data_IF_408207894852
#
_entry.id   IF_408207894852
#
_cell.length_a   1.000
_cell.length_b   1.000
_cell.length_c   1.000
_cell.angle_alpha   90.00
_cell.angle_beta   90.00
_cell.angle_gamma   90.00
#
_symmetry.space_group_name_H-M   'P 1'
#
loop_
_entity.id
_entity.type
_entity.pdbx_description
1 polymer ?
#
# COMPACT_ATOMS: atom_id res chain seq x y z
N UNK A 1 13.74 0.69 17.54
CA UNK A 1 13.74 -0.11 18.41
C UNK A 1 12.28 -0.64 19.08
N UNK A 2 11.49 1.06 19.91
CA UNK A 2 10.47 0.32 20.08
C UNK A 2 9.52 -0.35 18.65
N UNK A 3 8.98 0.86 18.07
CA UNK A 3 8.28 -0.20 16.94
C UNK A 3 8.92 -1.13 16.28
N UNK A 4 10.08 -1.47 15.85
CA UNK A 4 10.85 -2.99 15.69
C UNK A 4 9.77 -4.06 16.57
N UNK A 5 10.24 -3.46 18.06
CA UNK A 5 9.71 -4.52 19.28
C UNK A 5 8.32 -4.87 18.56
N UNK A 6 7.47 -3.79 18.80
CA UNK A 6 5.86 -3.87 19.03
C UNK A 6 5.71 -5.18 17.59
N UNK A 7 6.06 -4.54 16.46
CA UNK A 7 5.80 -5.33 15.47
C UNK A 7 6.36 -6.83 15.05
N UNK A 8 7.63 -6.82 16.03
CA UNK A 8 7.85 -8.53 16.30
C UNK A 8 6.85 -9.66 17.60
N UNK A 9 6.33 -8.54 18.54
CA UNK A 9 4.96 -8.77 19.18
C UNK A 9 3.86 -9.54 18.50
N UNK A 10 3.28 -8.70 17.36
CA UNK A 10 2.46 -8.83 16.47
C UNK A 10 2.93 -9.73 15.65
N UNK A 11 4.00 -10.46 15.09
CA UNK A 11 4.32 -11.15 14.53
C UNK A 11 3.98 -12.51 14.96
N UNK A 12 4.76 -12.85 16.79
CA UNK A 12 5.00 -14.09 17.52
C UNK A 12 3.26 -14.47 17.78
N UNK A 13 2.42 -12.94 18.05
CA UNK A 13 1.11 -13.00 18.05
C UNK A 13 0.21 -13.68 16.84
N UNK A 14 0.76 -14.08 15.54
CA UNK A 14 0.36 -14.76 14.47
C UNK A 14 -0.15 -13.64 13.15
N UNK A 15 0.46 -12.54 13.16
CA UNK A 15 0.34 -11.33 12.26
C UNK A 15 0.59 -12.25 10.76
N UNK A 16 0.56 -12.41 9.89
CA UNK A 16 0.69 -12.79 8.82
C UNK A 16 1.49 -11.33 8.14
N UNK A 17 1.27 -10.12 8.15
CA UNK A 17 1.81 -9.35 7.62
C UNK A 17 1.93 -8.00 8.55
N UNK A 18 3.26 -7.54 8.25
CA UNK A 18 2.60 -6.21 9.15
C UNK A 18 3.02 -4.68 8.43
N UNK A 19 2.84 -3.68 8.70
CA UNK A 19 2.82 -2.23 8.00
C UNK A 19 3.39 -0.69 8.92
N UNK A 20 4.02 -0.42 8.40
CA UNK A 20 4.51 0.70 8.77
C UNK A 20 4.13 1.75 8.38
N UNK A 21 3.11 2.78 8.86
CA UNK A 21 2.60 4.22 7.91
C UNK A 21 3.71 5.25 9.00
N UNK A 22 3.80 5.95 7.75
CA UNK A 22 4.40 7.33 7.72
C UNK A 22 3.20 8.27 7.21
N UNK A 23 2.70 8.79 7.73
CA UNK A 23 1.54 10.09 7.46
C UNK A 23 2.19 11.28 7.25
N UNK A 24 2.90 11.97 7.65
CA UNK A 24 3.64 12.84 7.73
C UNK A 24 5.27 13.17 6.85
N UNK A 25 5.52 12.27 6.32
CA UNK A 25 6.92 12.06 5.95
C UNK A 25 7.26 12.73 4.96
N UNK A 26 5.58 12.96 4.13
CA UNK A 26 6.03 13.62 2.48
C UNK A 26 5.92 15.13 2.49
N UNK A 27 5.79 16.11 3.80
CA UNK A 27 6.22 17.34 3.96
C UNK A 27 7.60 17.57 4.51
N UNK A 28 8.29 16.45 4.14
CA UNK A 28 9.74 16.91 5.10
C UNK A 28 10.35 17.07 3.60
N UNK A 29 12.03 17.98 3.57
CA UNK A 29 12.61 17.91 2.96
C UNK A 29 13.08 16.80 2.58
N UNK A 30 13.94 16.82 0.85
CA UNK A 30 14.77 15.46 0.87
C UNK A 30 15.44 14.47 1.61
N UNK A 31 16.87 15.87 2.34
CA UNK A 31 17.42 15.67 3.58
C UNK A 31 16.66 15.04 4.69
N UNK A 32 15.89 15.32 5.27
CA UNK A 32 15.01 15.10 6.34
C UNK A 32 14.15 14.39 6.21
N UNK A 33 13.21 13.81 4.75
CA UNK A 33 12.80 12.46 4.44
C UNK A 33 13.72 11.46 5.07
N UNK A 34 14.94 11.49 4.09
CA UNK A 34 16.13 10.14 4.46
C UNK A 34 16.15 9.95 5.70
N UNK A 35 16.54 11.21 6.53
CA UNK A 35 17.30 10.93 7.62
C UNK A 35 16.18 10.61 8.87
N UNK A 36 14.43 10.62 8.90
CA UNK A 36 13.73 11.10 9.73
C UNK A 36 12.72 10.05 9.62
N UNK A 37 12.58 9.61 8.19
CA UNK A 37 11.36 8.25 7.82
C UNK A 37 12.42 7.58 7.36
N UNK A 38 12.56 7.65 6.02
CA UNK A 38 13.36 6.29 5.32
C UNK A 38 14.56 5.46 6.22
N UNK A 39 15.28 6.03 6.56
CA UNK A 39 16.59 5.67 7.36
C UNK A 39 16.19 4.88 8.46
N UNK A 40 14.75 5.43 9.37
CA UNK A 40 14.20 4.44 10.38
C UNK A 40 13.21 3.72 10.12
N UNK A 41 13.10 3.46 8.83
CA UNK A 41 12.11 2.60 8.38
C UNK A 41 12.66 1.30 7.71
N UNK A 42 13.84 1.03 6.79
CA UNK A 42 15.06 0.49 6.71
C UNK A 42 15.51 -0.13 8.62
N UNK A 43 15.73 0.81 9.45
CA UNK A 43 16.25 -0.28 10.58
C UNK A 43 14.72 -0.61 11.07
N UNK A 44 13.84 -0.44 11.20
CA UNK A 44 12.74 -1.97 11.68
C UNK A 44 12.82 -2.42 10.70
N UNK A 45 12.83 -2.48 9.70
CA UNK A 45 12.34 -3.75 8.83
C UNK A 45 13.53 -4.74 8.73
N UNK A 46 14.97 -4.18 9.06
CA UNK A 46 16.34 -4.99 9.44
C UNK A 46 16.06 -5.70 10.78
N UNK A 47 15.06 -5.44 11.76
CA UNK A 47 15.19 -5.97 13.42
C UNK A 47 13.99 -7.10 13.09
N UNK A 48 13.09 -6.68 11.60
CA UNK A 48 12.04 -7.93 12.13
C UNK A 48 12.26 -9.34 12.14
N UNK A 49 11.77 -10.20 12.81
CA UNK A 49 12.11 -11.09 13.25
C UNK A 49 10.85 -12.45 12.24
N UNK A 50 11.11 -13.82 11.87
CA UNK A 50 10.46 -15.03 11.27
C UNK A 50 9.10 -14.92 12.40
N UNK A 51 8.03 -15.30 11.89
CA UNK A 51 6.97 -16.06 12.68
C UNK A 51 7.45 -17.45 13.53
N UNK A 52 6.61 -17.53 14.32
CA UNK A 52 7.18 -18.93 15.18
C UNK A 52 7.17 -20.17 14.33
N UNK A 53 7.23 -20.32 13.23
CA UNK A 53 7.12 -21.31 12.27
C UNK A 53 8.28 -21.29 11.30
N UNK A 54 9.22 -19.94 11.26
CA UNK A 54 10.32 -19.88 10.64
C UNK A 54 9.76 -19.16 9.37
N UNK A 55 9.03 -19.06 9.13
CA UNK A 55 8.01 -18.55 7.68
C UNK A 55 8.52 -16.94 8.09
N UNK A 56 9.03 -16.13 6.72
CA UNK A 56 8.96 -14.69 6.81
C UNK A 56 8.00 -14.33 6.57
N UNK A 57 7.61 -13.03 7.04
CA UNK A 57 6.24 -12.02 7.30
C UNK A 57 6.98 -11.00 6.43
N UNK A 58 5.96 -10.89 5.58
CA UNK A 58 5.89 -9.35 4.53
C UNK A 58 5.56 -8.46 5.64
N UNK A 59 6.08 -7.52 4.54
CA UNK A 59 6.20 -6.11 5.43
C UNK A 59 5.91 -5.20 4.35
N UNK A 60 5.18 -4.12 4.97
CA UNK A 60 4.67 -3.07 3.39
C UNK A 60 4.46 -1.52 4.43
N UNK A 61 5.62 -0.55 3.60
CA UNK A 61 5.87 0.93 4.11
C UNK A 61 5.24 1.79 3.35
N UNK A 62 4.65 2.54 3.98
CA UNK A 62 3.54 3.42 3.51
C UNK A 62 3.91 5.01 3.85
N UNK A 63 4.00 6.10 2.96
CA UNK A 63 4.74 7.57 3.07
C UNK A 63 3.54 8.20 2.34
N UNK A 64 2.71 8.93 3.03
CA UNK A 64 1.76 9.62 2.42
C UNK A 64 2.44 11.03 1.89
N UNK A 65 2.12 11.18 -0.09
CA UNK A 65 2.88 12.11 -0.05
C UNK A 65 4.16 11.20 -1.12
N UNK A 66 4.44 10.38 -0.60
CA UNK A 66 5.64 9.74 -0.48
C UNK A 66 5.96 9.29 -2.34
N UNK A 67 5.41 9.76 -3.52
CA UNK A 67 5.71 9.09 -4.65
C UNK A 67 6.71 9.67 -5.21
N UNK A 68 6.96 10.83 -4.67
CA UNK A 68 8.75 11.16 -5.45
C UNK A 68 9.69 10.36 -4.95
N UNK A 69 9.46 9.47 -3.26
CA UNK A 69 10.59 8.80 -2.96
C UNK A 69 10.25 7.05 -3.01
N UNK A 70 9.51 6.76 -4.38
CA UNK A 70 8.92 5.78 -4.54
C UNK A 70 9.94 4.98 -5.09
N UNK A 71 11.20 4.99 -5.69
CA UNK A 71 12.09 4.22 -5.79
C UNK A 71 13.26 4.07 -4.42
N UNK A 72 13.04 4.88 -3.67
CA UNK A 72 13.77 4.76 -2.42
C UNK A 72 13.09 3.60 -1.32
N UNK A 73 11.80 4.02 -1.71
CA UNK A 73 10.66 3.03 -0.64
C UNK A 73 10.76 1.65 -1.13
N UNK A 74 10.84 1.76 -2.26
CA UNK A 74 11.28 0.14 -2.98
C UNK A 74 12.05 -0.43 -2.56
N UNK A 75 13.46 0.65 -2.15
CA UNK A 75 14.71 -0.25 -1.83
C UNK A 75 15.17 -0.39 -0.35
N UNK A 76 13.92 0.17 0.51
CA UNK A 76 14.13 -0.73 1.80
C UNK A 76 14.41 -1.72 2.24
N UNK A 77 13.97 -2.50 1.68
CA UNK A 77 13.63 -4.07 1.84
C UNK A 77 12.34 -4.57 2.27
N UNK A 78 11.78 -3.78 2.18
CA UNK A 78 10.10 -4.23 2.49
C UNK A 78 9.90 -5.12 0.96
N UNK A 79 8.57 -5.92 1.45
CA UNK A 79 7.95 -6.94 0.84
C UNK A 79 6.93 -6.06 -0.64
N UNK A 80 6.39 -4.63 0.19
CA UNK A 80 5.50 -4.16 -0.93
C UNK A 80 5.45 -2.68 -0.16
N UNK A 81 5.54 -1.52 -0.64
CA UNK A 81 5.00 -0.50 -1.01
C UNK A 81 3.17 0.12 -1.19
N UNK A 82 3.34 1.00 0.01
CA UNK A 82 1.91 1.73 0.29
C UNK A 82 2.11 2.86 -0.71
N UNK A 83 0.71 2.64 -1.91
CA UNK A 83 0.28 4.17 -2.55
C UNK A 83 -0.68 4.84 -1.99
N UNK A 84 -0.15 6.57 -1.58
CA UNK A 84 -1.50 7.24 -1.67
C UNK A 84 -2.27 7.62 -3.14
N UNK A 85 -3.19 8.24 -3.38
CA UNK A 85 -4.09 8.74 -4.13
C UNK A 85 -3.16 9.42 -4.88
N UNK A 86 -2.45 9.64 -4.82
CA UNK A 86 -1.55 10.80 -5.71
C UNK A 86 -0.92 10.84 -6.57
N UNK A 87 -0.36 9.21 -6.15
CA UNK A 87 0.85 8.62 -7.59
C UNK A 87 -0.33 7.57 -8.31
N UNK A 88 -0.06 7.76 -9.27
CA UNK A 88 -0.69 6.87 -10.70
C UNK A 88 0.26 5.37 -10.84
N UNK A 89 -0.61 4.44 -10.38
CA UNK A 89 -0.42 3.24 -10.22
C UNK A 89 0.32 2.39 -11.43
N UNK A 90 0.09 3.16 -12.41
CA UNK A 90 0.31 2.48 -13.66
C UNK A 90 2.06 2.82 -13.82
N UNK A 91 2.28 4.14 -13.44
CA UNK A 91 3.47 4.92 -12.96
C UNK A 91 4.80 4.00 -12.38
N UNK A 92 3.58 4.27 -11.38
CA UNK A 92 4.55 3.44 -10.04
C UNK A 92 4.88 2.22 -10.22
N UNK A 93 4.01 1.39 -11.10
CA UNK A 93 4.89 -0.25 -11.50
C UNK A 93 5.83 -0.05 -12.75
N UNK A 94 5.99 0.96 -13.48
CA UNK A 94 6.30 1.42 -14.43
C UNK A 94 7.79 1.60 -13.78
N UNK A 95 8.27 2.27 -12.95
CA UNK A 95 9.56 2.54 -12.01
C UNK A 95 10.12 1.48 -10.98
N UNK A 96 8.92 0.64 -11.17
CA UNK A 96 9.59 -0.25 -9.47
C UNK A 96 9.61 -1.57 -10.06
N UNK A 97 9.05 -1.89 -11.01
CA UNK A 97 8.81 -3.09 -11.92
C UNK A 97 8.29 -4.34 -11.06
N UNK A 98 9.17 -5.19 -10.53
CA UNK A 98 9.19 -6.67 -9.94
C UNK A 98 9.51 -6.75 -8.88
N UNK A 99 10.48 -5.02 -8.23
CA UNK A 99 10.87 -5.38 -7.20
C UNK A 99 10.28 -5.27 -5.92
N UNK A 100 9.10 -4.73 -5.70
CA UNK A 100 8.47 -4.65 -4.60
C UNK A 100 6.45 -5.13 -5.48
N UNK A 101 6.08 -5.64 -4.58
CA UNK A 101 4.63 -5.68 -4.55
C UNK A 101 3.81 -3.61 -4.39
N UNK A 102 3.36 -3.68 -5.17
CA UNK A 102 2.45 -2.17 -4.90
C UNK A 102 1.03 -2.42 -4.00
N UNK A 103 0.61 -1.42 -2.92
CA UNK A 103 -0.64 -1.18 -1.88
C UNK A 103 -1.14 -0.29 -2.84
N UNK A 104 -2.36 -0.40 -2.75
CA UNK A 104 -3.50 1.10 -3.07
C UNK A 104 -4.19 1.29 -4.49
N UNK A 105 -4.90 2.06 -4.61
CA UNK A 105 -4.88 3.70 -4.19
C UNK A 105 -6.18 4.49 -4.29
N UNK A 106 -6.95 4.01 -4.47
CA UNK A 106 -8.05 4.97 -4.71
C UNK A 106 -8.24 6.07 -3.78
N UNK A 107 -8.33 7.29 -3.93
CA UNK A 107 -8.59 8.44 -2.93
C UNK A 107 -9.73 8.06 -2.06
N UNK A 108 -9.40 8.07 -0.88
CA UNK A 108 -11.20 7.59 0.04
C UNK A 108 -12.34 9.03 0.13
N UNK A 109 -12.08 9.84 -0.67
CA UNK A 109 -13.39 10.79 -0.95
C UNK A 109 -14.25 10.41 -2.10
N UNK A 110 -13.88 9.40 -2.96
CA UNK A 110 -14.47 8.73 -4.00
C UNK A 110 -15.57 8.01 -3.31
N UNK A 111 -15.36 7.56 -2.04
CA UNK A 111 -16.45 6.54 -1.52
C UNK A 111 -17.70 7.65 -1.54
N UNK A 112 -17.34 8.63 -1.03
CA UNK A 112 -18.55 10.31 -0.45
C UNK A 112 -19.33 10.25 -2.27
N UNK A 113 -19.05 9.47 -3.16
CA UNK A 113 -20.02 10.20 -4.19
C UNK A 113 -20.82 8.68 -4.28
N UNK A 114 -21.06 9.06 -5.71
CA UNK A 114 -22.31 7.34 -6.38
C UNK A 114 -21.24 6.55 -6.20
N UNK A 115 -22.06 5.21 -6.04
CA UNK A 115 -21.59 3.81 -6.64
C UNK A 115 -21.28 3.37 -7.97
N UNK A 116 -21.79 4.13 -8.43
CA UNK A 116 -21.37 4.45 -10.13
C UNK A 116 -19.72 5.18 -10.26
N UNK A 117 -19.21 6.12 -9.78
CA UNK A 117 -18.33 6.56 -9.68
C UNK A 117 -17.49 5.51 -8.96
N UNK A 118 -17.73 5.12 -7.85
CA UNK A 118 -17.10 4.28 -7.62
C UNK A 118 -16.27 2.82 -7.87
N UNK A 119 -17.46 2.43 -8.68
CA UNK A 119 -17.17 1.24 -9.10
C UNK A 119 -16.23 1.50 -10.74
N UNK A 120 -16.49 2.51 -11.23
CA UNK A 120 -15.48 2.99 -12.47
C UNK A 120 -14.35 3.42 -12.40
N UNK A 121 -14.03 4.04 -10.89
CA UNK A 121 -13.01 4.61 -10.28
C UNK A 121 -12.03 3.64 -9.72
N UNK A 122 -12.55 2.43 -9.07
CA UNK A 122 -11.87 1.08 -8.82
C UNK A 122 -11.48 0.00 -9.77
N UNK A 123 -12.31 0.06 -11.33
CA UNK A 123 -11.87 -0.38 -11.86
C UNK A 123 -10.90 -0.01 -13.05
N UNK A 124 -10.56 1.34 -12.99
CA UNK A 124 -9.64 1.91 -13.31
C UNK A 124 -8.06 1.54 -12.87
N UNK A 125 -8.29 1.74 -11.04
CA UNK A 125 -6.95 1.70 -10.69
C UNK A 125 -6.70 0.09 -10.73
N UNK A 126 -7.56 -1.15 -11.04
CA UNK A 126 -7.14 -2.36 -11.13
C UNK A 126 -6.63 -2.60 -12.48
N UNK A 127 -7.14 -1.75 -13.50
CA UNK A 127 -6.55 -2.47 -14.84
C UNK A 127 -5.32 -1.48 -14.95
N UNK A 128 -4.94 -0.02 -14.53
CA UNK A 128 -4.05 0.36 -14.51
C UNK A 128 -2.86 -0.59 -13.61
N UNK A 129 -3.10 -1.21 -12.98
CA UNK A 129 -1.94 -1.85 -12.12
C UNK A 129 -2.08 -3.85 -12.94
N UNK A 130 -2.35 -3.77 -13.80
CA UNK A 130 -2.18 -4.97 -14.95
C UNK A 130 -3.05 -6.49 -14.23
N UNK A 131 -2.88 -7.00 -15.27
CA UNK A 131 -2.98 -8.57 -14.77
C UNK A 131 -1.93 -9.65 -13.97
N UNK A 132 -0.54 -9.08 -14.04
CA UNK A 132 0.41 -9.23 -13.11
C UNK A 132 0.61 -9.54 -11.40
N UNK A 133 0.66 -10.65 -10.95
CA UNK A 133 1.04 -10.18 -9.38
C UNK A 133 1.35 -9.52 -8.66
N UNK A 134 1.04 -8.83 -7.56
CA UNK A 134 2.01 -7.68 -6.98
C UNK A 134 1.50 -6.83 -6.90
N UNK A 135 -0.09 -6.57 -6.30
CA UNK A 135 -1.04 -5.74 -6.74
C UNK A 135 -1.94 -5.95 -5.26
N UNK A 136 -2.01 -4.97 -4.24
CA UNK A 136 -2.87 -5.38 -3.14
C UNK A 136 -3.84 -4.23 -2.96
N UNK A 137 -5.43 -4.58 -3.71
CA UNK A 137 -5.94 -3.25 -3.98
C UNK A 137 -6.47 -2.01 -2.59
N UNK A 138 -6.36 -1.10 -2.23
CA UNK A 138 -6.62 -0.78 -0.60
C UNK A 138 -7.14 1.25 -1.29
N UNK A 139 -7.29 1.44 -0.29
CA UNK A 139 -7.94 3.36 -0.20
C UNK A 139 -6.23 3.89 0.17
N UNK A 140 -6.01 4.94 -0.78
CA UNK A 140 -4.52 5.65 -0.43
C UNK A 140 -4.39 6.12 0.57
N UNK A 141 -5.20 6.57 1.50
CA UNK A 141 -5.41 6.55 2.88
C UNK A 141 -6.53 5.69 3.72
N UNK A 142 -7.03 6.04 4.99
CA UNK A 142 -8.37 6.00 6.14
C UNK A 142 -9.37 6.66 5.25
N UNK A 143 -10.30 5.34 5.41
CA UNK A 143 -11.38 6.14 4.55
C UNK A 143 -12.63 7.35 5.93
N UNK A 144 -13.26 8.21 5.73
CA UNK A 144 -13.67 8.81 6.11
C UNK A 144 -15.06 8.17 7.16
N UNK A 145 -15.42 8.74 8.04
CA UNK A 145 -16.36 8.31 9.48
C UNK A 145 -17.31 8.48 8.09
N UNK A 146 -17.63 9.50 6.93
CA UNK A 146 -19.08 9.62 6.94
C UNK A 146 -19.08 8.65 5.72
N UNK A 147 -18.43 7.78 5.06
CA UNK A 147 -18.65 6.79 3.83
C UNK A 147 -19.85 6.24 3.94
N UNK A 148 -20.42 5.90 3.06
CA UNK A 148 -22.13 5.02 3.20
C UNK A 148 -21.25 3.33 2.97
N UNK A 149 -21.89 2.85 3.47
CA UNK A 149 -21.28 1.51 3.83
C UNK A 149 -21.55 0.77 2.52
N UNK A 150 -23.12 1.16 1.95
CA UNK A 150 -22.61 0.64 0.32
C UNK A 150 -21.94 0.90 -0.75
N UNK A 151 -21.58 2.30 -0.55
CA UNK A 151 -20.50 2.57 -1.01
C UNK A 151 -18.96 1.98 -1.33
N UNK A 152 -18.76 0.89 -0.13
CA UNK A 152 -17.75 0.30 0.47
C UNK A 152 -17.96 -1.51 0.00
N UNK A 153 -19.42 -1.51 -0.42
CA UNK A 153 -19.62 -2.49 -0.83
C UNK A 153 -19.72 -2.81 -2.66
N UNK A 154 -19.95 -1.54 -3.04
CA UNK A 154 -19.69 -1.09 -4.61
C UNK A 154 -18.15 -1.23 -4.44
N UNK A 155 -17.51 -1.01 -4.03
CA UNK A 155 -15.81 -0.75 -3.78
C UNK A 155 -15.67 -2.38 -4.32
N UNK A 156 -16.11 -3.14 -3.17
CA UNK A 156 -15.41 -4.97 -3.05
C UNK A 156 -15.78 -5.61 -4.40
N UNK A 157 -17.13 -5.33 -4.67
CA UNK A 157 -17.81 -5.74 -5.96
C UNK A 157 -17.12 -5.48 -6.84
N UNK A 158 -16.34 -4.40 -7.44
CA UNK A 158 -15.70 -3.89 -8.35
C UNK A 158 -14.94 -4.29 -9.11
N UNK A 159 -13.87 -4.42 -7.70
CA UNK A 159 -12.71 -4.62 -7.50
C UNK A 159 -12.58 -6.14 -8.16
N UNK A 160 -13.65 -6.97 -6.96
CA UNK A 160 -13.17 -8.18 -7.15
C UNK A 160 -14.23 -8.89 -8.68
N UNK A 161 -14.66 -7.88 -9.29
CA UNK A 161 -15.13 -7.95 -10.61
C UNK A 161 -14.08 -7.80 -11.79
N UNK A 162 -13.73 -6.89 -11.90
CA UNK A 162 -12.18 -6.69 -12.26
C UNK A 162 -11.00 -7.24 -12.62
N UNK A 163 -10.85 -7.85 -11.46
CA UNK A 163 -9.71 -8.45 -11.17
C UNK A 163 -9.96 -9.84 -12.11
N UNK A 164 -10.83 -10.45 -11.91
CA UNK A 164 -11.32 -11.40 -12.62
C UNK A 164 -11.10 -11.43 -14.22
N UNK A 165 -12.08 -10.30 -14.74
CA UNK A 165 -11.51 -10.14 -16.28
C UNK A 165 -10.37 -9.37 -16.25
N UNK A 166 -9.57 -8.99 -15.83
CA UNK A 166 -8.25 -8.25 -16.18
C UNK A 166 -7.05 -9.64 -16.54
N UNK A 167 -7.23 -10.76 -15.40
CA UNK A 167 -6.94 -11.80 -15.03
C UNK A 167 -7.18 -12.73 -16.39
N UNK A 168 -8.28 -12.84 -16.74
CA UNK A 168 -8.77 -13.95 -17.85
C UNK A 168 -8.68 -12.97 -19.30
N UNK A 169 -8.14 -11.84 -19.52
CA UNK A 169 -7.39 -11.46 -21.00
C UNK A 169 -6.38 -11.27 -20.94
N UNK A 170 -5.29 -12.00 -20.38
CA UNK A 170 -3.89 -11.99 -20.65
C UNK A 170 -3.58 -12.99 -20.60
#
# INVERSE_FOLDING_TARGET
RAVANYLNEQIVAGADAVMIFDTWGGLLSAAAYQRYSLDPMRSVLAELAAAPDGRPVPSIVFTKGGGQWLDDLAATGASCVGLDWTVDVAEARRRVGSRVALQGNLDPLVLLTSADVVRREAAAIVRAAGPAPGHIFNLGHGIVPATPPENVAALVEAVHSESRQTRTSA
#
